data_IF_886351077225
#
_entry.id   IF_886351077225
#
_cell.length_a   1.000
_cell.length_b   1.000
_cell.length_c   1.000
_cell.angle_alpha   90.00
_cell.angle_beta   90.00
_cell.angle_gamma   90.00
#
_symmetry.space_group_name_H-M   'P 1'
#
loop_
_entity.id
_entity.type
_entity.pdbx_description
1 polymer ?
#
# COMPACT_ATOMS: atom_id res chain seq x y z
N UNK A 1 -43.88 9.35 -34.34
CA UNK A 1 -42.99 9.82 -32.92
C UNK A 1 -42.94 8.47 -32.35
N UNK A 2 -41.47 8.15 -32.87
CA UNK A 2 -40.84 6.87 -32.10
C UNK A 2 -40.21 7.38 -30.51
N UNK A 3 -40.23 6.82 -29.71
CA UNK A 3 -39.71 7.14 -28.36
C UNK A 3 -38.49 6.28 -28.49
N UNK A 4 -37.17 7.04 -29.01
CA UNK A 4 -36.03 5.70 -28.84
C UNK A 4 -35.82 5.71 -27.18
N UNK A 5 -35.75 3.97 -26.64
CA UNK A 5 -35.76 3.65 -25.54
C UNK A 5 -34.12 4.17 -25.25
N UNK A 6 -33.83 5.18 -24.52
CA UNK A 6 -32.17 5.33 -24.29
C UNK A 6 -32.05 4.32 -22.44
N UNK A 7 -31.85 2.94 -23.07
CA UNK A 7 -31.08 2.07 -22.25
C UNK A 7 -29.68 2.24 -22.25
N UNK A 8 -29.75 2.94 -21.05
CA UNK A 8 -28.45 3.28 -20.49
C UNK A 8 -27.93 2.31 -20.04
N UNK A 9 -26.92 1.04 -20.62
CA UNK A 9 -26.47 -0.01 -19.91
C UNK A 9 -25.50 0.33 -18.87
N UNK A 10 -26.00 0.22 -17.68
CA UNK A 10 -25.25 -0.06 -16.25
C UNK A 10 -24.31 -1.16 -17.11
N UNK A 11 -23.00 -0.98 -16.68
CA UNK A 11 -22.05 -1.68 -17.00
C UNK A 11 -21.85 -2.70 -15.52
N UNK A 12 -22.34 -3.59 -15.41
CA UNK A 12 -22.32 -4.60 -14.19
C UNK A 12 -20.28 -4.37 -13.98
N UNK A 13 -20.29 -3.42 -13.06
CA UNK A 13 -19.10 -3.76 -12.85
C UNK A 13 -18.80 -4.56 -11.94
N UNK A 14 -18.10 -5.69 -12.32
CA UNK A 14 -18.26 -7.01 -11.55
C UNK A 14 -16.63 -6.84 -11.00
N UNK A 15 -16.06 -7.90 -9.64
CA UNK A 15 -15.44 -7.99 -8.94
C UNK A 15 -14.28 -8.91 -9.57
N UNK A 16 -12.99 -8.02 -10.09
CA UNK A 16 -12.00 -9.39 -10.58
C UNK A 16 -11.25 -10.39 -10.11
N UNK A 17 -12.11 -11.47 -10.90
CA UNK A 17 -11.33 -13.21 -10.52
C UNK A 17 -10.07 -12.85 -10.35
N UNK A 18 -9.66 -13.61 -8.99
CA UNK A 18 -7.97 -14.26 -8.41
C UNK A 18 -7.53 -14.51 -9.56
N UNK A 19 -6.03 -13.93 -9.75
CA UNK A 19 -4.94 -14.46 -10.88
C UNK A 19 -4.18 -15.17 -10.07
N UNK A 20 -4.28 -16.13 -11.02
CA UNK A 20 -3.43 -17.75 -10.27
C UNK A 20 -2.12 -16.96 -9.64
N UNK A 21 -1.42 -15.93 -9.76
CA UNK A 21 -0.32 -15.96 -9.03
C UNK A 21 -0.23 -15.12 -7.59
N UNK A 22 -1.83 -15.38 -6.91
CA UNK A 22 -1.95 -14.92 -5.57
C UNK A 22 -1.45 -15.89 -4.77
N UNK A 23 -2.25 -17.31 -5.29
CA UNK A 23 -1.44 -18.37 -3.85
C UNK A 23 -0.67 -18.40 -3.81
N UNK A 24 0.39 -18.76 -5.00
CA UNK A 24 1.78 -18.59 -4.86
C UNK A 24 2.58 -17.65 -4.01
N UNK A 25 1.99 -16.07 -3.95
CA UNK A 25 2.47 -14.60 -3.75
C UNK A 25 2.05 -15.16 -1.85
N UNK A 26 0.64 -15.70 -1.60
CA UNK A 26 0.31 -15.63 -0.18
C UNK A 26 0.71 -16.51 0.71
N UNK A 27 0.64 -17.71 -0.51
CA UNK A 27 0.77 -18.95 0.28
C UNK A 27 -0.33 -19.51 1.28
N UNK A 28 0.16 -20.44 2.03
CA UNK A 28 -0.76 -20.44 3.76
C UNK A 28 -1.59 -19.27 4.02
N UNK A 29 -1.08 -18.02 3.97
CA UNK A 29 -2.40 -16.93 4.11
C UNK A 29 -3.34 -16.58 2.80
N UNK A 30 -3.67 -17.14 2.11
CA UNK A 30 -4.40 -16.72 0.74
C UNK A 30 -5.89 -16.61 1.34
N UNK A 31 -6.14 -17.14 2.40
CA UNK A 31 -7.80 -17.12 2.75
C UNK A 31 -7.71 -15.58 3.23
N UNK A 32 -6.99 -15.33 4.18
CA UNK A 32 -6.91 -14.00 4.72
C UNK A 32 -6.93 -12.82 3.30
N UNK A 33 -6.46 -13.10 2.49
CA UNK A 33 -5.58 -12.11 1.77
C UNK A 33 -7.53 -11.84 0.72
N UNK A 34 -7.73 -13.31 0.41
CA UNK A 34 -9.63 -13.35 -0.26
C UNK A 34 -10.37 -12.70 0.58
N UNK A 35 -10.39 -13.10 1.85
CA UNK A 35 -11.52 -12.27 2.48
C UNK A 35 -11.40 -10.53 2.61
N UNK A 36 -10.07 -10.38 2.80
CA UNK A 36 -10.06 -8.78 2.90
C UNK A 36 -10.08 -8.44 1.32
N UNK A 37 -10.12 -8.90 0.26
CA UNK A 37 -10.50 -8.63 -1.10
C UNK A 37 -11.86 -8.52 -1.21
N UNK A 38 -12.59 -9.53 -0.68
CA UNK A 38 -13.87 -9.54 -0.64
C UNK A 38 -14.42 -8.17 0.08
N UNK A 39 -13.72 -8.19 1.31
CA UNK A 39 -14.22 -6.89 1.99
C UNK A 39 -14.19 -5.51 1.92
N UNK A 40 -13.11 -5.22 1.00
CA UNK A 40 -12.72 -4.36 0.77
C UNK A 40 -13.42 -4.24 -0.92
N UNK A 41 -13.65 -5.21 -1.31
CA UNK A 41 -15.15 -5.20 -2.77
C UNK A 41 -16.15 -4.67 -2.47
N UNK A 42 -16.70 -5.40 -1.71
CA UNK A 42 -17.86 -5.11 -0.35
C UNK A 42 -18.05 -3.27 -0.15
N UNK A 43 -17.22 -2.87 0.29
CA UNK A 43 -17.36 -1.63 1.39
C UNK A 43 -16.61 -0.60 0.59
N UNK A 44 -15.51 -0.74 -0.35
CA UNK A 44 -14.59 0.11 -0.46
C UNK A 44 -14.94 1.40 -1.18
N UNK A 45 -16.18 0.74 -1.96
CA UNK A 45 -16.84 2.32 -2.64
C UNK A 45 -17.17 3.30 -1.41
N UNK A 46 -18.31 2.37 -0.92
CA UNK A 46 -19.21 3.41 0.13
C UNK A 46 -18.25 4.07 1.13
N UNK A 47 -17.04 3.60 1.89
CA UNK A 47 -16.46 4.03 2.59
C UNK A 47 -15.23 4.99 2.19
N UNK A 48 -15.24 5.02 0.53
CA UNK A 48 -14.52 5.75 -0.38
C UNK A 48 -12.49 5.26 -0.17
N UNK A 49 -13.07 4.46 0.12
CA UNK A 49 -11.35 3.50 0.17
C UNK A 49 -10.56 3.39 -0.88
N UNK A 50 -11.94 2.82 -1.96
CA UNK A 50 -11.30 2.63 -3.56
C UNK A 50 -12.51 3.20 -3.93
N UNK A 51 -11.95 3.75 -5.82
CA UNK A 51 -12.93 4.75 -6.90
C UNK A 51 -13.55 3.39 -7.21
N UNK A 52 -15.05 3.36 -8.12
CA UNK A 52 -15.92 2.99 -8.49
C UNK A 52 -15.55 1.50 -9.50
N UNK A 53 -14.28 2.30 -10.54
CA UNK A 53 -13.63 1.78 -11.62
C UNK A 53 -12.69 0.75 -11.19
N UNK A 54 -12.38 0.48 -10.03
CA UNK A 54 -11.43 -0.14 -9.34
C UNK A 54 -11.69 -1.72 -8.99
N UNK A 55 -13.13 -1.93 -9.08
CA UNK A 55 -13.31 -3.58 -9.00
C UNK A 55 -12.73 -4.19 -9.78
N UNK A 56 -12.98 -4.04 -11.34
CA UNK A 56 -12.30 -4.89 -12.37
C UNK A 56 -11.04 -5.65 -12.36
N UNK A 57 -10.54 -4.50 -11.25
CA UNK A 57 -8.70 -4.38 -11.41
C UNK A 57 -8.23 -4.48 -9.83
N UNK A 58 -9.25 -5.33 -8.96
CA UNK A 58 -8.98 -5.05 -7.45
C UNK A 58 -7.70 -5.71 -6.74
N UNK A 59 -7.56 -7.09 -7.40
CA UNK A 59 -6.68 -8.16 -7.10
C UNK A 59 -5.19 -7.54 -7.50
N UNK A 60 -5.33 -7.26 -9.10
CA UNK A 60 -4.10 -7.43 -10.22
C UNK A 60 -3.62 -6.06 -9.64
N UNK A 61 -4.31 -4.46 -9.40
CA UNK A 61 -4.16 -3.30 -9.55
C UNK A 61 -3.57 -3.63 -7.60
N UNK A 62 -4.24 -3.82 -6.92
CA UNK A 62 -4.15 -3.15 -5.06
C UNK A 62 -3.86 -4.27 -4.59
N UNK A 63 -3.97 -5.74 -5.09
CA UNK A 63 -3.54 -6.51 -3.87
C UNK A 63 -2.58 -7.55 -4.03
N UNK A 64 -2.23 -7.77 -5.55
CA UNK A 64 -0.91 -8.35 -5.83
C UNK A 64 -0.02 -7.15 -6.15
N UNK A 65 -0.10 -5.72 -6.41
CA UNK A 65 0.63 -4.54 -6.64
C UNK A 65 1.18 -4.39 -5.38
N UNK A 66 0.84 -4.91 -4.23
CA UNK A 66 1.10 -4.27 -2.84
C UNK A 66 1.67 -5.50 -2.17
N UNK A 67 1.81 -6.98 -2.43
CA UNK A 67 2.36 -8.17 -1.65
C UNK A 67 3.40 -8.07 -2.48
N UNK A 68 3.79 -7.68 -3.90
CA UNK A 68 4.73 -7.72 -4.48
C UNK A 68 6.50 -7.07 -3.65
N UNK A 69 5.81 -6.23 -2.50
CA UNK A 69 7.05 -5.93 -1.37
C UNK A 69 7.23 -6.40 -1.17
N UNK A 70 6.73 -7.98 -0.19
CA UNK A 70 6.55 -8.34 0.50
C UNK A 70 8.09 -8.88 0.55
N UNK A 71 8.50 -9.31 0.18
CA UNK A 71 10.53 -10.39 -0.73
C UNK A 71 11.16 -8.80 0.45
N UNK A 72 10.88 -7.74 0.08
CA UNK A 72 11.87 -6.50 0.27
C UNK A 72 11.64 -6.17 2.15
N UNK A 73 10.50 -6.73 2.71
CA UNK A 73 10.12 -6.64 4.44
C UNK A 73 11.07 -7.27 4.47
N UNK A 74 11.67 -6.92 5.73
CA UNK A 74 12.44 -7.55 7.07
C UNK A 74 11.77 -7.46 8.37
N UNK A 75 11.90 -8.66 8.99
CA UNK A 75 11.47 -8.65 10.69
C UNK A 75 11.84 -7.17 10.93
N UNK A 76 11.27 -6.51 11.86
CA UNK A 76 11.08 -5.52 12.46
C UNK A 76 9.67 -4.81 12.26
N UNK A 77 9.86 -3.23 12.49
CA UNK A 77 8.66 -2.44 12.77
C UNK A 77 8.53 -1.52 10.93
N UNK A 78 7.34 -2.22 10.41
CA UNK A 78 7.13 -1.40 9.16
C UNK A 78 6.35 -0.40 9.14
N UNK A 79 6.40 1.00 9.02
CA UNK A 79 5.23 1.79 8.74
C UNK A 79 4.50 1.82 7.31
N UNK A 80 3.22 2.13 7.35
CA UNK A 80 2.48 1.94 6.07
C UNK A 80 2.08 3.76 5.88
N UNK A 81 2.87 4.74 5.26
CA UNK A 81 2.18 5.73 5.82
C UNK A 81 1.21 6.24 4.96
N UNK A 82 0.25 6.94 5.38
CA UNK A 82 -1.31 7.28 4.43
C UNK A 82 -2.11 6.03 4.53
N UNK A 83 -2.41 4.89 5.35
CA UNK A 83 -2.58 3.41 4.77
C UNK A 83 -3.67 3.83 3.88
N UNK A 84 -4.64 4.40 4.55
CA UNK A 84 -6.18 4.75 3.44
C UNK A 84 -6.59 3.42 3.59
N UNK A 85 -6.99 2.18 2.33
CA UNK A 85 -7.38 1.39 2.43
C UNK A 85 -6.82 0.24 2.89
N UNK A 86 -5.68 0.58 3.87
CA UNK A 86 -4.96 -1.03 4.37
C UNK A 86 -3.64 -1.73 2.65
N UNK A 87 -3.79 -0.48 1.92
CA UNK A 87 -2.78 -0.74 0.56
C UNK A 87 -1.63 0.06 0.71
N UNK A 88 -0.09 -0.05 0.78
CA UNK A 88 -0.19 -1.88 1.31
C UNK A 88 0.12 -2.86 2.43
N UNK A 89 -0.27 -1.70 3.57
CA UNK A 89 0.32 -1.98 4.87
C UNK A 89 -0.49 -3.32 5.11
N UNK A 90 -1.92 -3.88 5.33
CA UNK A 90 -2.83 -4.68 5.43
C UNK A 90 -2.65 -6.03 4.73
N UNK A 91 -2.40 -6.04 3.41
CA UNK A 91 -1.85 -7.12 2.27
C UNK A 91 -0.38 -7.48 2.76
N UNK A 92 0.31 -6.89 3.11
CA UNK A 92 1.90 -6.95 3.93
C UNK A 92 2.03 -7.32 5.21
N UNK A 93 1.23 -7.28 5.75
CA UNK A 93 0.52 -7.68 7.12
C UNK A 93 -0.03 -9.08 7.07
N UNK A 94 -0.49 -9.53 6.28
CA UNK A 94 -1.07 -10.77 6.08
C UNK A 94 -0.14 -11.70 5.53
N UNK A 95 1.24 -11.06 4.34
CA UNK A 95 2.04 -12.02 3.52
C UNK A 95 3.33 -11.81 4.86
N UNK A 96 3.65 -11.31 5.91
CA UNK A 96 4.57 -10.94 6.33
C UNK A 96 4.21 -11.23 7.96
N UNK A 97 3.78 -12.14 8.43
CA UNK A 97 3.27 -12.08 10.46
C UNK A 97 4.27 -12.23 11.03
N UNK A 98 6.06 -12.08 10.35
CA UNK A 98 7.43 -11.74 10.97
C UNK A 98 7.82 -10.46 11.33
N UNK A 99 6.82 -9.77 10.77
CA UNK A 99 7.28 -8.10 10.85
C UNK A 99 5.82 -7.37 11.01
N UNK A 100 6.27 -6.53 12.51
CA UNK A 100 5.39 -5.50 12.55
C UNK A 100 5.02 -4.72 11.82
N UNK A 101 3.45 -4.09 11.32
CA UNK A 101 2.98 -2.96 10.58
C UNK A 101 2.30 -2.17 11.42
N UNK A 102 3.01 -0.87 11.24
CA UNK A 102 2.06 0.23 11.82
C UNK A 102 1.36 1.49 10.81
N UNK A 103 0.36 1.59 10.80
CA UNK A 103 -0.53 1.85 9.59
C UNK A 103 -0.84 3.25 10.78
N UNK A 104 -0.23 4.41 9.87
CA UNK A 104 -0.69 5.72 9.64
C UNK A 104 -1.21 6.19 9.25
N UNK A 105 -2.55 6.60 9.82
CA UNK A 105 -3.61 7.27 9.01
C UNK A 105 -4.55 8.51 9.75
N UNK A 106 -4.87 9.80 8.95
CA UNK A 106 -5.41 10.61 9.95
C UNK A 106 -7.07 10.10 9.72
N UNK A 107 -7.58 9.91 8.90
CA UNK A 107 -9.00 9.94 8.81
C UNK A 107 -9.83 8.72 9.36
N UNK A 108 -10.78 9.43 10.67
CA UNK A 108 -11.28 8.73 11.46
C UNK A 108 -11.88 7.38 10.95
N UNK A 109 -12.83 7.67 9.82
CA UNK A 109 -13.03 6.50 8.90
C UNK A 109 -12.33 5.17 8.50
N UNK A 110 -11.01 5.82 8.00
CA UNK A 110 -10.29 5.07 7.58
C UNK A 110 -9.29 4.25 8.71
N UNK A 111 -9.33 4.61 9.45
CA UNK A 111 -8.61 4.35 11.16
C UNK A 111 -9.70 3.12 11.57
N UNK A 112 -11.04 3.71 11.60
CA UNK A 112 -12.10 2.72 11.56
C UNK A 112 -12.11 1.23 11.00
N UNK A 113 -12.01 1.76 9.74
CA UNK A 113 -11.69 0.73 8.86
C UNK A 113 -10.59 -0.26 9.01
N UNK A 114 -9.64 -0.21 8.99
CA UNK A 114 -8.09 -0.51 9.25
C UNK A 114 -8.12 -1.50 10.90
N UNK A 115 -8.91 -0.79 11.99
CA UNK A 115 -9.12 -1.29 12.69
C UNK A 115 -9.25 -2.54 12.56
N UNK A 116 -11.26 -2.45 12.26
CA UNK A 116 -12.27 -3.62 11.62
C UNK A 116 -11.43 -4.55 10.86
N UNK A 117 -10.41 -4.18 10.13
CA UNK A 117 -9.98 -5.57 9.20
C UNK A 117 -8.95 -6.49 9.99
N UNK A 118 -8.19 -5.53 10.57
CA UNK A 118 -6.87 -5.65 11.37
C UNK A 118 -7.54 -7.18 12.19
N UNK A 119 -8.65 -6.54 13.12
CA UNK A 119 -9.50 -7.48 14.13
C UNK A 119 -9.93 -8.65 13.11
N UNK A 120 -11.05 -8.69 12.02
CA UNK A 120 -11.57 -9.29 11.79
C UNK A 120 -10.63 -10.69 10.71
N UNK A 121 -9.28 -10.47 10.03
CA UNK A 121 -8.48 -11.13 9.92
C UNK A 121 -7.66 -11.54 10.92
N UNK A 122 -7.65 -11.46 12.18
CA UNK A 122 -6.82 -11.78 13.00
C UNK A 122 -5.35 -11.26 12.82
N UNK A 123 -5.11 -10.52 12.61
CA UNK A 123 -3.56 -10.05 12.10
C UNK A 123 -2.71 -9.38 13.52
N UNK A 124 -2.40 -10.27 14.46
CA UNK A 124 -1.61 -9.63 15.81
C UNK A 124 -0.60 -8.74 15.45
N UNK A 125 -0.06 -8.80 14.57
CA UNK A 125 1.12 -7.63 13.79
C UNK A 125 0.58 -6.54 13.11
N UNK A 126 -0.18 -6.17 13.80
CA UNK A 126 -0.42 -4.63 13.02
C UNK A 126 -1.26 -3.53 14.40
N UNK A 127 -0.73 -2.24 14.36
CA UNK A 127 -0.80 -1.51 14.93
C UNK A 127 -1.52 -0.21 14.63
N UNK A 128 -2.74 0.38 14.73
CA UNK A 128 -3.16 1.48 13.81
C UNK A 128 -3.12 2.72 14.55
N UNK A 129 -2.42 3.45 13.87
CA UNK A 129 -2.18 5.31 14.52
C UNK A 129 -2.57 6.50 13.94
N UNK A 130 -4.05 6.91 14.59
CA UNK A 130 -4.37 7.88 14.02
C UNK A 130 -3.67 9.31 13.91
N UNK A 131 -3.21 9.63 13.19
CA UNK A 131 -2.41 10.77 13.78
C UNK A 131 -2.13 11.36 11.54
N UNK A 132 -1.57 12.37 11.48
CA UNK A 132 -0.39 13.07 10.01
C UNK A 132 0.81 12.44 10.57
N UNK A 133 1.60 11.84 9.26
CA UNK A 133 2.73 11.36 9.45
C UNK A 133 3.98 12.41 10.25
N UNK A 134 3.31 13.70 10.18
CA UNK A 134 4.29 14.21 10.97
C UNK A 134 4.22 14.88 12.23
N UNK A 135 3.03 14.12 12.62
CA UNK A 135 2.40 14.66 14.00
C UNK A 135 2.72 12.72 14.60
N UNK A 136 2.85 11.66 13.86
CA UNK A 136 3.28 10.59 14.50
C UNK A 136 4.11 10.33 15.70
N UNK A 137 4.19 10.23 16.80
CA UNK A 137 5.13 9.80 17.55
C UNK A 137 5.54 8.59 17.66
N UNK A 138 6.35 8.27 16.97
CA UNK A 138 6.56 6.79 17.20
C UNK A 138 8.05 6.46 18.26
N UNK A 139 7.71 5.35 18.69
CA UNK A 139 8.93 5.12 19.73
C UNK A 139 8.32 3.14 19.77
N UNK A 140 9.23 2.47 19.86
CA UNK A 140 10.92 2.88 18.75
C UNK A 140 10.38 3.18 17.33
N UNK A 141 11.58 3.58 17.08
CA UNK A 141 11.16 4.15 15.38
C UNK A 141 10.97 3.01 14.45
N UNK A 142 11.04 3.70 13.19
CA UNK A 142 10.21 2.72 11.87
C UNK A 142 12.35 1.66 11.91
N UNK A 143 11.96 0.42 11.55
CA UNK A 143 13.42 -0.24 10.28
C UNK A 143 12.80 0.25 8.94
N UNK A 144 11.88 0.21 8.76
CA UNK A 144 11.59 0.50 7.30
C UNK A 144 9.84 1.28 7.07
N UNK A 145 9.99 2.38 5.96
CA UNK A 145 8.57 2.65 6.10
C UNK A 145 8.00 2.59 4.32
N UNK A 146 7.20 2.26 4.30
CA UNK A 146 6.21 1.48 2.68
C UNK A 146 5.14 3.14 2.92
N UNK A 147 4.70 3.44 1.43
CA UNK A 147 3.88 4.33 1.36
C UNK A 147 3.34 3.73 -0.56
N UNK A 148 1.55 4.25 -0.51
CA UNK A 148 1.37 4.03 -1.99
C UNK A 148 0.32 5.53 -2.40
N UNK A 149 0.42 6.05 -3.15
CA UNK A 149 -0.49 6.81 -3.77
C UNK A 149 -1.19 8.26 -2.90
N UNK A 150 0.19 8.43 -2.05
CA UNK A 150 0.32 9.31 -1.08
C UNK A 150 0.46 10.99 -1.42
N UNK A 151 1.74 11.04 -2.10
CA UNK A 151 2.33 12.30 -2.72
C UNK A 151 3.50 11.84 -3.68
N UNK A 152 4.00 12.70 -4.20
CA UNK A 152 5.45 13.05 -4.82
C UNK A 152 6.30 12.84 -3.58
N UNK A 153 7.41 12.32 -4.93
CA UNK A 153 8.72 12.07 -3.60
C UNK A 153 9.35 13.18 -2.69
N UNK A 154 9.12 14.51 -3.44
CA UNK A 154 9.62 15.86 -2.95
C UNK A 154 8.88 15.84 -0.95
N UNK A 155 7.70 15.63 -1.26
CA UNK A 155 6.84 15.66 -0.09
C UNK A 155 6.76 14.27 0.85
N UNK A 156 6.59 13.19 0.49
CA UNK A 156 6.59 12.12 0.88
C UNK A 156 8.00 11.87 1.84
N UNK A 157 9.14 11.95 1.34
CA UNK A 157 10.55 11.81 2.17
C UNK A 157 10.73 12.70 3.33
N UNK A 158 10.17 14.21 2.87
CA UNK A 158 10.49 15.18 4.27
C UNK A 158 9.54 14.34 5.51
N UNK A 159 8.66 13.65 5.22
CA UNK A 159 7.34 13.54 6.42
C UNK A 159 7.14 12.03 6.56
N UNK A 160 8.31 11.32 6.35
CA UNK A 160 8.51 9.95 6.46
C UNK A 160 9.81 9.66 7.38
N UNK A 161 11.18 10.20 6.27
CA UNK A 161 12.52 10.12 6.84
C UNK A 161 12.30 10.05 8.78
N UNK A 162 11.80 11.34 9.60
CA UNK A 162 11.84 11.57 10.54
C UNK A 162 11.34 10.37 11.75
N UNK A 163 10.35 8.87 10.92
CA UNK A 163 10.31 8.34 11.69
C UNK A 163 10.85 6.96 11.91
N UNK A 164 11.63 7.00 11.09
CA UNK A 164 12.76 6.02 10.23
C UNK A 164 13.98 6.05 10.99
N UNK A 165 14.65 4.95 11.77
CA UNK A 165 15.92 4.94 12.67
C UNK A 165 16.99 5.15 11.34
N UNK A 166 18.26 5.43 11.57
CA UNK A 166 19.33 5.33 10.85
C UNK A 166 19.27 4.19 10.69
N UNK A 167 20.27 3.93 8.97
CA UNK A 167 20.26 2.57 8.12
C UNK A 167 18.75 1.80 7.78
N UNK A 168 17.74 2.48 8.25
CA UNK A 168 16.09 2.15 8.16
C UNK A 168 16.27 2.48 6.44
N UNK A 169 14.76 1.77 5.73
CA UNK A 169 14.79 1.74 4.69
C UNK A 169 13.36 2.50 4.29
N UNK A 170 13.27 3.22 3.38
CA UNK A 170 11.83 3.76 2.52
C UNK A 170 11.97 3.09 1.29
N UNK A 171 10.49 2.27 1.14
CA UNK A 171 10.03 1.17 0.02
C UNK A 171 8.86 2.12 0.01
N UNK A 172 8.48 3.09 -1.01
CA UNK A 172 7.37 3.20 -1.43
C UNK A 172 7.22 2.59 -3.25
N UNK A 173 5.61 2.59 -3.12
CA UNK A 173 5.21 2.14 -4.51
C UNK A 173 5.02 3.40 -5.20
N UNK A 174 5.80 3.40 -6.28
CA UNK A 174 5.21 4.50 -7.38
C UNK A 174 4.54 4.02 -8.64
N UNK A 175 4.61 4.50 -9.42
CA UNK A 175 4.19 4.41 -11.36
C UNK A 175 5.31 4.66 -11.81
N UNK A 176 5.05 4.26 -13.28
CA UNK A 176 5.71 4.83 -14.11
C UNK A 176 6.94 6.13 -14.45
N UNK A 177 6.44 7.34 -13.73
CA UNK A 177 7.06 8.61 -13.49
C UNK A 177 8.17 8.39 -12.67
N UNK A 178 8.52 6.80 -11.69
CA UNK A 178 9.60 7.21 -10.43
C UNK A 178 10.81 7.90 -11.04
N UNK A 179 11.47 7.98 -11.97
CA UNK A 179 12.48 8.09 -11.94
C UNK A 179 12.45 9.53 -12.37
N UNK A 180 11.63 10.26 -12.91
CA UNK A 180 11.41 11.60 -12.95
C UNK A 180 11.35 12.24 -11.94
N UNK A 181 10.38 11.90 -11.09
CA UNK A 181 10.03 11.94 -9.80
C UNK A 181 11.56 12.17 -8.86
N UNK A 182 12.73 11.15 -9.22
CA UNK A 182 13.72 11.21 -8.12
C UNK A 182 14.21 12.20 -8.95
N UNK A 183 14.38 12.66 -9.87
CA UNK A 183 15.49 13.80 -10.83
C UNK A 183 14.58 15.07 -9.69
N UNK A 184 13.22 15.14 -9.79
CA UNK A 184 12.62 16.55 -9.10
C UNK A 184 13.37 16.73 -7.52
N UNK A 185 12.97 15.15 -7.11
CA UNK A 185 12.95 15.44 -5.52
C UNK A 185 14.52 15.36 -5.26
N UNK A 186 15.60 15.13 -6.28
CA UNK A 186 17.06 15.41 -5.89
C UNK A 186 17.38 16.37 -4.88
N UNK A 187 16.87 17.55 -4.45
CA UNK A 187 17.80 18.56 -3.57
C UNK A 187 16.91 18.17 -2.31
N UNK A 188 15.92 17.02 -1.89
CA UNK A 188 14.92 16.52 -0.85
C UNK A 188 16.02 15.65 -0.74
N UNK A 189 16.05 14.70 -1.36
CA UNK A 189 16.87 13.40 -1.42
C UNK A 189 18.44 13.67 -0.62
N UNK A 190 18.75 14.73 -1.08
CA UNK A 190 20.73 15.18 -0.66
C UNK A 190 20.00 15.46 0.59
N UNK A 191 19.39 16.56 1.42
CA UNK A 191 19.02 16.84 2.41
C UNK A 191 18.61 16.24 3.40
N UNK A 192 17.87 15.26 2.89
CA UNK A 192 17.21 13.42 3.92
C UNK A 192 18.65 12.91 4.09
N UNK A 193 19.92 12.81 3.27
CA UNK A 193 20.85 12.46 2.94
C UNK A 193 21.11 10.68 2.92
N UNK A 194 19.70 10.69 1.87
CA UNK A 194 19.10 9.35 1.88
C UNK A 194 20.33 8.91 0.55
N UNK A 195 20.91 7.37 0.79
CA UNK A 195 22.01 6.81 0.37
C UNK A 195 21.23 5.36 -0.27
N UNK A 196 21.80 4.65 -1.18
CA UNK A 196 21.39 3.61 -2.09
C UNK A 196 20.27 3.64 -2.73
N UNK A 197 19.96 5.37 -3.33
CA UNK A 197 18.37 5.48 -4.04
C UNK A 197 18.53 4.47 -5.31
N UNK A 198 17.55 3.60 -5.43
CA UNK A 198 17.25 3.03 -6.48
C UNK A 198 15.95 2.87 -6.86
N UNK A 199 15.72 2.42 -8.36
CA UNK A 199 13.97 1.97 -8.67
C UNK A 199 14.44 0.82 -8.58
N UNK A 200 13.09 -0.49 -7.64
CA UNK A 200 13.22 -1.99 -8.31
C UNK A 200 11.87 -2.36 -9.28
N UNK A 201 12.03 -2.36 -10.21
CA UNK A 201 10.43 -3.48 -11.07
C UNK A 201 10.66 -4.90 -10.31
N UNK A 202 9.38 -4.76 -9.84
CA UNK A 202 8.90 -6.21 -8.70
C UNK A 202 7.57 -7.15 -9.69
N UNK A 203 7.78 -7.92 -9.90
CA UNK A 203 6.68 -9.01 -10.70
C UNK A 203 7.15 -9.41 -12.09
N UNK A 204 8.18 -8.86 -12.84
CA UNK A 204 8.02 -9.41 -13.98
C UNK A 204 8.10 -10.81 -14.39
N UNK A 205 7.34 -11.49 -15.00
CA UNK A 205 6.83 -12.32 -15.57
C UNK A 205 5.92 -13.11 -14.23
N UNK A 206 5.30 -12.63 -13.70
CA UNK A 206 4.90 -12.94 -12.52
C UNK A 206 3.37 -12.58 -12.46
N UNK A 207 3.39 -11.32 -12.73
CA UNK A 207 2.06 -10.66 -12.67
C UNK A 207 1.92 -9.71 -14.07
N UNK A 208 0.71 -9.40 -14.22
CA UNK A 208 0.72 -8.69 -15.89
C UNK A 208 1.20 -6.84 -15.56
N UNK A 209 0.40 -6.52 -14.37
CA UNK A 209 1.18 -5.45 -14.49
C UNK A 209 2.03 -5.00 -12.85
N UNK A 210 3.82 -5.03 -13.27
CA UNK A 210 5.10 -5.06 -12.82
C UNK A 210 4.23 -3.80 -11.20
N UNK A 211 5.21 -3.92 -10.14
CA UNK A 211 5.13 -2.88 -9.37
C UNK A 211 6.61 -2.31 -9.32
N UNK A 212 6.64 -1.05 -9.60
CA UNK A 212 7.97 0.34 -9.43
C UNK A 212 7.77 0.49 -8.23
N UNK A 213 8.83 0.24 -7.00
CA UNK A 213 9.49 0.63 -6.22
C UNK A 213 10.70 1.45 -5.90
N UNK A 214 10.35 2.83 -5.73
CA UNK A 214 11.54 3.68 -4.70
C UNK A 214 11.94 3.39 -3.54
N UNK A 215 13.43 2.77 -3.61
CA UNK A 215 14.31 2.28 -2.38
C UNK A 215 15.29 3.29 -2.16
N UNK A 216 15.31 3.28 -0.60
CA UNK A 216 16.42 4.10 -0.33
C UNK A 216 16.73 3.87 0.82
N UNK A 217 18.03 4.07 1.53
CA UNK A 217 18.58 4.01 2.92
C UNK A 217 18.78 5.71 4.02
N UNK A 218 18.03 5.43 4.98
CA UNK A 218 18.01 6.32 5.61
C UNK A 218 19.60 6.67 6.20
N UNK A 219 20.26 8.14 6.23
CA UNK A 219 21.73 7.94 6.80
C UNK A 219 21.65 8.57 8.16
#
# INVERSE_FOLDING_TARGET
MTEENDASTVQDISLEAEPPAAEALFGARIERARQFTADLAARGEELGLIGPLEMPRLWSRHILNSVLLAPLIKPGRVGDIGSGAGLPGLVLAIARPDAQFILIEPMERRVDWLRRESEALELDNVEVVRARAEEAKLSPWLDQATARAVSALSKLIPLTVPLVRSGGELLFLKGASVEAEIESASKVIRRARLTDVEVLTLGEGLVVEVTRVFRATVD
#
